data_IF_363831264742
#
_entry.id   IF_363831264742
#
_cell.length_a   1.000
_cell.length_b   1.000
_cell.length_c   1.000
_cell.angle_alpha   90.00
_cell.angle_beta   90.00
_cell.angle_gamma   90.00
#
_symmetry.space_group_name_H-M   'P 1'
#
loop_
_entity.id
_entity.type
_entity.pdbx_description
1 polymer ?
#
# COMPACT_ATOMS: atom_id res chain seq x y z
N UNK A 1 7.38 -1.71 7.77
CA UNK A 1 8.10 -3.67 7.42
C UNK A 1 9.21 -3.23 7.36
N UNK A 2 9.53 -3.69 8.48
CA UNK A 2 10.80 -3.55 8.87
C UNK A 2 11.95 -5.22 9.01
N UNK A 3 13.06 -4.82 9.39
CA UNK A 3 13.69 -6.16 9.47
C UNK A 3 13.41 -7.42 9.82
N UNK A 4 12.52 -7.30 11.17
CA UNK A 4 12.06 -8.29 12.26
C UNK A 4 10.88 -9.02 10.74
N UNK A 5 9.75 -7.93 10.55
CA UNK A 5 9.04 -8.70 9.90
C UNK A 5 9.65 -9.23 8.67
N UNK A 6 10.24 -8.45 7.69
CA UNK A 6 10.94 -9.09 6.60
C UNK A 6 11.84 -10.36 6.52
N UNK A 7 12.32 -10.86 8.01
CA UNK A 7 12.79 -11.89 8.41
C UNK A 7 11.71 -13.13 8.65
N UNK A 8 10.37 -12.56 9.17
CA UNK A 8 9.59 -13.42 9.22
C UNK A 8 8.76 -14.18 7.54
N UNK A 9 8.97 -13.12 6.81
CA UNK A 9 8.50 -13.38 5.24
C UNK A 9 9.58 -14.20 4.74
N UNK A 10 10.67 -14.38 5.04
CA UNK A 10 11.95 -15.08 4.36
C UNK A 10 11.93 -16.75 4.90
N UNK A 11 11.36 -16.75 6.02
CA UNK A 11 11.00 -18.22 6.63
C UNK A 11 9.50 -17.98 6.21
N UNK A 12 8.76 -18.14 6.09
CA UNK A 12 7.80 -18.25 5.30
C UNK A 12 7.81 -18.52 3.69
N UNK A 13 8.70 -18.16 3.25
CA UNK A 13 9.42 -18.71 1.53
C UNK A 13 9.90 -19.50 1.73
N UNK A 14 10.78 -19.83 2.79
CA UNK A 14 11.85 -21.13 2.89
C UNK A 14 10.56 -22.43 3.05
N UNK A 15 9.72 -22.02 4.18
CA UNK A 15 9.10 -22.91 4.30
C UNK A 15 7.72 -23.40 3.13
N UNK A 16 7.60 -22.79 2.28
CA UNK A 16 7.09 -22.95 1.13
C UNK A 16 7.28 -24.29 0.09
N UNK A 17 9.01 -24.43 0.48
CA UNK A 17 9.87 -25.33 -0.22
C UNK A 17 9.60 -24.39 -1.83
N UNK A 18 9.56 -23.17 -2.20
CA UNK A 18 9.18 -23.08 -3.85
C UNK A 18 10.54 -22.19 -3.91
N UNK A 19 10.71 -21.85 -5.01
CA UNK A 19 11.84 -21.10 -5.36
C UNK A 19 11.57 -19.85 -5.60
N UNK A 20 11.57 -18.63 -4.97
CA UNK A 20 11.41 -17.01 -5.20
C UNK A 20 12.65 -16.52 -6.43
N UNK A 21 11.59 -16.13 -7.22
CA UNK A 21 12.76 -15.66 -8.63
C UNK A 21 12.47 -13.94 -8.56
N UNK A 22 11.21 -13.71 -7.64
CA UNK A 22 10.82 -12.02 -8.54
C UNK A 22 10.12 -12.07 -7.14
N UNK A 23 10.31 -10.87 -7.01
CA UNK A 23 10.14 -9.56 -6.21
C UNK A 23 9.31 -8.65 -6.98
N UNK A 24 7.84 -8.52 -6.26
CA UNK A 24 7.19 -6.84 -7.29
C UNK A 24 6.94 -5.99 -5.97
N UNK A 25 7.45 -4.61 -6.50
CA UNK A 25 6.96 -3.63 -5.23
C UNK A 25 5.99 -2.91 -6.04
N UNK A 26 4.59 -3.05 -5.47
CA UNK A 26 3.56 -1.92 -6.00
C UNK A 26 3.25 -1.13 -5.78
N UNK A 27 4.09 0.17 -4.61
CA UNK A 27 4.22 1.39 -4.03
C UNK A 27 5.35 1.40 -3.29
N UNK A 28 5.26 2.60 -3.33
CA UNK A 28 6.81 3.46 -3.07
C UNK A 28 6.90 4.03 -1.52
N UNK A 29 5.88 3.40 -0.34
CA UNK A 29 6.04 3.71 0.83
C UNK A 29 6.89 2.76 1.25
N UNK A 30 7.29 2.81 3.06
CA UNK A 30 8.32 2.05 3.74
C UNK A 30 8.11 0.63 4.28
N UNK A 31 6.77 0.42 4.03
CA UNK A 31 6.53 -0.91 4.92
C UNK A 31 6.36 -1.41 3.74
N UNK A 32 6.64 -1.30 2.02
CA UNK A 32 6.65 -2.23 0.55
C UNK A 32 8.13 -2.45 0.36
N UNK A 33 9.01 -1.92 0.69
CA UNK A 33 10.04 -1.35 0.11
C UNK A 33 11.35 -1.97 1.57
N UNK A 34 11.27 -1.22 2.57
CA UNK A 34 12.29 -1.42 3.51
C UNK A 34 12.55 -2.44 3.84
N UNK A 35 11.81 -3.77 3.77
CA UNK A 35 12.12 -5.48 3.88
C UNK A 35 13.45 -5.77 3.11
N UNK A 36 13.49 -4.96 1.80
CA UNK A 36 14.07 -5.84 0.44
C UNK A 36 15.85 -6.42 1.31
N UNK A 37 16.07 -5.24 1.87
CA UNK A 37 18.00 -5.66 2.06
C UNK A 37 17.26 -6.91 2.53
N UNK A 38 16.98 -7.04 3.78
CA UNK A 38 16.98 -8.92 4.22
C UNK A 38 16.36 -9.71 3.28
N UNK A 39 15.55 -9.51 2.15
CA UNK A 39 14.74 -10.48 1.38
C UNK A 39 16.07 -10.69 0.44
N UNK A 40 16.55 -9.55 -0.34
CA UNK A 40 17.47 -9.95 -1.51
C UNK A 40 18.83 -10.32 -0.69
N UNK A 41 19.14 -10.07 0.74
CA UNK A 41 20.27 -10.84 1.35
C UNK A 41 20.02 -12.66 1.31
N UNK A 42 18.69 -12.82 1.71
CA UNK A 42 18.35 -14.32 1.41
C UNK A 42 17.87 -14.87 0.60
N UNK A 43 17.52 -14.52 -0.77
CA UNK A 43 17.23 -14.65 -1.83
C UNK A 43 18.03 -13.81 -3.15
N UNK A 44 19.79 -13.83 -2.93
CA UNK A 44 20.76 -12.90 -3.51
C UNK A 44 19.89 -13.57 -5.57
N UNK A 45 19.30 -14.16 -5.86
CA UNK A 45 19.03 -14.57 -6.96
C UNK A 45 17.61 -13.97 -7.68
N UNK A 46 16.81 -13.63 -6.21
CA UNK A 46 15.32 -13.24 -6.69
C UNK A 46 15.87 -11.37 -7.74
N UNK A 47 14.86 -11.31 -7.99
CA UNK A 47 14.61 -9.70 -9.04
C UNK A 47 13.78 -8.94 -8.67
N UNK A 48 14.45 -7.69 -7.99
CA UNK A 48 13.40 -6.75 -7.59
C UNK A 48 12.59 -6.14 -8.77
N UNK A 49 11.51 -5.74 -8.71
CA UNK A 49 10.42 -5.25 -9.70
C UNK A 49 9.74 -3.97 -9.24
N UNK A 50 9.71 -3.19 -10.45
CA UNK A 50 8.42 -1.99 -10.17
C UNK A 50 8.30 -1.65 -11.34
N UNK A 51 7.31 -0.61 -11.68
CA UNK A 51 6.79 -0.56 -12.52
C UNK A 51 7.65 1.23 -11.85
N UNK A 52 7.52 1.73 -13.70
CA UNK A 52 8.48 3.17 -13.59
C UNK A 52 8.04 4.15 -12.21
N UNK A 53 6.90 4.54 -12.49
CA UNK A 53 6.67 5.41 -11.26
C UNK A 53 6.72 5.11 -9.96
N UNK A 54 6.56 3.85 -9.98
CA UNK A 54 7.41 3.59 -8.64
C UNK A 54 8.34 3.86 -7.83
N UNK A 55 9.09 3.46 -9.11
CA UNK A 55 10.67 3.33 -9.03
C UNK A 55 10.95 5.13 -8.92
N UNK A 56 10.57 5.69 -9.66
CA UNK A 56 10.22 7.11 -9.10
C UNK A 56 10.57 8.00 -8.30
N UNK A 57 9.27 7.13 -8.04
CA UNK A 57 8.66 8.32 -6.36
C UNK A 57 9.58 6.93 -5.51
N UNK A 58 10.07 6.13 -5.32
CA UNK A 58 10.95 5.64 -4.04
C UNK A 58 12.22 6.55 -4.34
N UNK A 59 13.02 7.04 -5.69
CA UNK A 59 14.21 7.65 -5.69
C UNK A 59 13.99 8.92 -5.28
N UNK A 60 12.57 9.93 -5.21
CA UNK A 60 12.55 11.15 -5.00
C UNK A 60 12.19 11.03 -2.98
N UNK A 61 11.99 10.23 -2.60
CA UNK A 61 11.33 10.28 -1.40
C UNK A 61 12.15 9.23 -0.73
N UNK A 62 12.60 8.05 -1.09
CA UNK A 62 13.68 7.66 0.45
C UNK A 62 14.11 8.42 1.28
N UNK A 63 15.26 9.39 1.15
CA UNK A 63 16.21 9.68 2.08
C UNK A 63 15.13 10.22 3.09
N UNK A 64 14.22 11.24 2.53
CA UNK A 64 12.89 11.58 3.58
C UNK A 64 12.61 10.79 4.27
N UNK A 65 12.20 9.46 3.73
CA UNK A 65 11.16 8.77 4.47
C UNK A 65 12.13 8.03 5.12
N UNK A 66 13.65 7.69 5.02
CA UNK A 66 14.35 6.87 5.87
C UNK A 66 14.30 8.16 7.33
N UNK A 67 14.77 9.74 6.71
CA UNK A 67 15.50 9.79 7.87
C UNK A 67 13.84 10.46 9.04
N UNK A 68 12.27 9.98 8.67
CA UNK A 68 11.47 10.20 9.22
C UNK A 68 11.05 8.90 10.01
N UNK A 69 10.98 7.82 8.91
CA UNK A 69 10.34 6.41 10.04
C UNK A 69 12.10 5.55 10.67
N UNK A 70 13.13 6.00 9.80
CA UNK A 70 14.28 5.47 10.74
C UNK A 70 14.59 5.19 12.47
N UNK A 71 14.08 6.52 12.66
CA UNK A 71 14.68 6.81 14.02
C UNK A 71 12.93 5.85 15.12
N UNK A 72 11.82 5.74 14.52
CA UNK A 72 10.89 5.19 15.11
C UNK A 72 11.22 3.44 14.83
N UNK A 73 12.03 3.01 13.91
CA UNK A 73 12.19 1.62 13.44
C UNK A 73 13.23 1.06 14.61
N UNK A 74 14.08 1.72 14.80
CA UNK A 74 14.83 1.91 15.72
C UNK A 74 15.84 0.25 15.09
N UNK A 75 16.31 -0.75 15.81
CA UNK A 75 16.84 -1.81 15.28
C UNK A 75 16.47 -2.19 14.24
N UNK A 76 15.07 -2.30 13.65
CA UNK A 76 14.13 -2.47 12.50
C UNK A 76 14.09 -2.15 11.07
N UNK A 77 15.18 -0.42 11.30
CA UNK A 77 15.77 0.13 10.06
C UNK A 77 16.34 -0.90 9.08
N UNK A 78 16.28 -0.71 7.80
CA UNK A 78 16.90 -1.59 6.77
C UNK A 78 18.23 -0.84 7.07
N UNK A 79 19.38 -1.88 6.66
CA UNK A 79 20.95 -1.56 6.83
C UNK A 79 21.54 -0.75 5.17
N UNK A 80 20.27 -1.48 3.97
CA UNK A 80 20.13 -0.16 3.16
C UNK A 80 18.96 -0.39 2.62
N UNK A 81 18.93 0.79 1.73
CA UNK A 81 17.58 1.04 1.04
C UNK A 81 17.82 0.62 -0.38
N UNK A 82 17.45 -0.70 -0.92
CA UNK A 82 16.92 -1.11 -2.41
C UNK A 82 16.03 -0.67 -2.93
N UNK A 83 16.57 0.01 -4.16
CA UNK A 83 15.44 0.99 -5.10
C UNK A 83 15.24 -0.66 -6.37
N UNK A 84 13.88 -0.75 -6.88
CA UNK A 84 14.03 -1.73 -7.37
C UNK A 84 14.38 -1.41 -8.61
N UNK A 85 14.33 -2.32 -9.87
CA UNK A 85 14.52 -2.14 -11.53
C UNK A 85 13.44 -1.88 -12.07
N UNK A 86 13.19 -1.35 -13.27
CA UNK A 86 11.97 -0.73 -13.67
C UNK A 86 11.67 -2.41 -14.62
N UNK A 87 10.20 -2.70 -14.17
CA UNK A 87 9.25 -3.67 -15.19
C UNK A 87 9.07 -3.61 -16.60
N UNK A 88 9.78 -4.07 -17.20
CA UNK A 88 9.80 -4.01 -18.58
C UNK A 88 7.94 -4.50 -18.87
N UNK A 89 6.70 -3.21 -19.44
CA UNK A 89 6.05 -3.21 -19.62
C UNK A 89 4.87 -3.62 -18.27
N UNK A 90 3.56 -4.05 -18.76
CA UNK A 90 2.55 -4.07 -17.40
C UNK A 90 2.46 -5.47 -16.86
N UNK A 91 3.39 -6.75 -16.86
CA UNK A 91 3.57 -7.40 -16.54
C UNK A 91 4.24 -8.57 -15.99
N UNK A 92 3.75 -9.45 -15.28
CA UNK A 92 4.74 -10.99 -14.73
C UNK A 92 4.43 -12.23 -15.15
N UNK A 93 5.29 -13.03 -15.62
CA UNK A 93 5.03 -14.14 -16.66
C UNK A 93 5.49 -15.22 -14.94
N UNK A 94 4.36 -16.03 -14.60
CA UNK A 94 5.06 -16.66 -13.66
C UNK A 94 4.39 -18.53 -14.15
N UNK A 95 5.45 -19.55 -13.92
CA UNK A 95 5.07 -20.72 -14.40
C UNK A 95 4.01 -20.77 -16.34
N UNK A 96 4.28 -19.57 -16.76
CA UNK A 96 3.65 -19.55 -17.74
C UNK A 96 2.09 -19.00 -17.99
N UNK A 97 1.90 -18.29 -16.74
CA UNK A 97 0.31 -17.14 -15.94
C UNK A 97 1.02 -15.93 -16.09
N UNK A 98 0.23 -15.13 -16.66
CA UNK A 98 0.14 -14.01 -16.34
C UNK A 98 -0.23 -13.19 -14.87
N UNK A 99 0.57 -12.40 -14.49
CA UNK A 99 0.26 -11.48 -13.51
C UNK A 99 0.09 -9.84 -14.04
N UNK A 100 -0.60 -9.45 -13.98
CA UNK A 100 -0.77 -7.80 -14.94
C UNK A 100 -0.80 -6.55 -13.73
N UNK A 101 -0.11 -6.16 -13.61
CA UNK A 101 0.01 -4.45 -12.97
C UNK A 101 -0.94 -3.68 -14.00
N UNK A 102 -2.12 -3.29 -13.03
CA UNK A 102 -3.22 -2.23 -13.12
C UNK A 102 -3.19 -1.45 -12.88
N UNK A 103 -3.19 0.22 -13.57
CA UNK A 103 -3.09 1.12 -13.03
C UNK A 103 -2.02 2.42 -13.42
N UNK A 104 -1.21 1.49 -14.46
CA UNK A 104 -0.08 2.54 -14.98
C UNK A 104 -0.52 3.52 -16.16
N UNK A 105 -1.80 3.35 -16.32
CA UNK A 105 -2.05 4.45 -17.60
C UNK A 105 -2.98 5.20 -16.46
N UNK A 106 -3.30 5.04 -15.45
CA UNK A 106 -4.63 6.21 -14.84
C UNK A 106 -3.61 7.30 -14.21
N UNK A 107 -4.76 7.97 -12.95
CA UNK A 107 -4.34 9.24 -12.56
C UNK A 107 -3.31 9.30 -11.48
N UNK A 108 -3.22 7.55 -11.18
CA UNK A 108 -1.83 7.69 -9.83
C UNK A 108 -1.57 6.10 -10.28
N UNK A 109 -0.06 6.29 -10.98
CA UNK A 109 0.55 5.26 -11.68
C UNK A 109 1.42 4.59 -10.96
N UNK A 110 1.54 5.63 -9.82
CA UNK A 110 2.46 4.65 -8.77
C UNK A 110 1.80 4.07 -7.54
N UNK A 111 0.74 4.07 -7.63
CA UNK A 111 -0.43 3.26 -7.13
C UNK A 111 -1.29 1.90 -7.66
N UNK A 112 -0.38 1.39 -7.91
CA UNK A 112 -0.86 -0.05 -8.99
C UNK A 112 -1.15 -0.79 -8.14
N UNK A 113 -1.81 -1.90 -8.41
CA UNK A 113 -2.24 -3.20 -8.01
C UNK A 113 -1.94 -4.67 -9.33
N UNK A 114 -1.94 -5.78 -8.25
CA UNK A 114 -2.03 -6.62 -9.52
C UNK A 114 -3.07 -7.59 -9.47
N UNK A 115 -3.22 -7.29 -11.01
CA UNK A 115 -4.46 -8.50 -11.16
C UNK A 115 -3.82 -10.02 -11.65
N UNK A 116 -4.42 -11.33 -11.61
CA UNK A 116 -4.35 -12.91 -11.48
C UNK A 116 -5.42 -13.08 -12.64
N UNK A 117 -5.37 -13.48 -13.40
CA UNK A 117 -6.74 -13.34 -14.37
C UNK A 117 -7.01 -15.30 -13.98
N UNK A 118 -6.03 -15.85 -14.32
CA UNK A 118 -6.27 -17.25 -14.02
C UNK A 118 -6.50 -17.63 -12.88
N UNK A 119 -6.36 -16.59 -11.56
CA UNK A 119 -6.89 -17.03 -10.97
C UNK A 119 -8.58 -16.32 -9.95
N UNK A 120 -8.82 -15.16 -11.36
CA UNK A 120 -9.46 -14.13 -10.82
C UNK A 120 -9.59 -13.30 -9.50
N UNK A 121 -8.78 -12.82 -9.43
CA UNK A 121 -7.53 -12.47 -8.14
C UNK A 121 -7.11 -11.16 -8.49
N UNK A 122 -7.15 -10.31 -7.38
CA UNK A 122 -6.51 -9.17 -7.10
C UNK A 122 -5.42 -8.83 -6.07
N UNK A 123 -4.61 -8.36 -6.04
CA UNK A 123 -3.75 -8.12 -4.93
C UNK A 123 -3.30 -6.83 -4.93
N UNK A 124 -4.08 -6.41 -4.17
CA UNK A 124 -4.00 -4.53 -4.06
C UNK A 124 -3.52 -3.13 -3.59
N UNK A 125 -2.40 -3.88 -3.14
CA UNK A 125 -1.33 -3.12 -2.55
C UNK A 125 -1.98 -1.82 -2.00
N UNK A 126 -1.53 -0.70 -2.03
CA UNK A 126 -2.44 0.18 -0.74
C UNK A 126 -3.16 0.70 -0.68
N UNK A 127 -3.74 0.38 -2.42
CA UNK A 127 -5.11 1.24 -2.89
C UNK A 127 -6.64 -0.09 -2.41
N UNK A 128 -5.73 -0.80 -1.75
CA UNK A 128 -7.25 -1.88 -1.08
C UNK A 128 -6.57 -1.89 0.39
N UNK A 129 -7.58 -2.39 1.60
CA UNK A 129 -7.32 -2.02 3.04
C UNK A 129 -9.01 -2.59 3.33
N UNK A 130 -8.20 -2.86 4.70
CA UNK A 130 -9.80 -3.65 5.39
C UNK A 130 -9.46 -3.73 7.16
N UNK A 131 -10.47 -3.56 7.55
CA UNK A 131 -10.54 -3.41 8.83
C UNK A 131 -9.35 -2.50 9.83
N UNK A 132 -9.00 -1.20 9.51
CA UNK A 132 -8.34 -0.15 9.45
C UNK A 132 -8.27 0.77 9.08
N UNK A 133 -8.05 1.95 9.93
CA UNK A 133 -8.47 3.56 9.64
C UNK A 133 -7.17 3.28 8.63
N UNK A 134 -7.74 4.47 7.02
CA UNK A 134 -6.97 4.42 5.77
C UNK A 134 -5.83 5.54 6.23
N UNK A 135 -4.63 5.44 5.73
CA UNK A 135 -3.36 6.57 5.51
C UNK A 135 -3.74 7.29 4.54
N UNK A 136 -4.64 8.19 4.65
CA UNK A 136 -4.85 9.86 3.79
C UNK A 136 -3.77 10.68 3.89
N UNK A 137 -2.88 10.58 4.19
CA UNK A 137 -1.84 11.42 4.50
C UNK A 137 -1.05 12.23 2.59
N UNK A 138 -0.77 10.75 1.85
CA UNK A 138 -0.56 11.26 0.60
C UNK A 138 -1.16 11.28 -0.11
N UNK A 139 -2.73 11.43 0.12
CA UNK A 139 -3.95 11.73 -1.21
C UNK A 139 -4.04 12.95 -0.40
N UNK A 140 -3.61 13.92 -0.31
CA UNK A 140 -4.24 15.53 0.13
C UNK A 140 -5.34 16.30 -0.73
N UNK A 141 -5.59 15.88 -1.66
CA UNK A 141 -6.39 16.51 -2.60
C UNK A 141 -8.29 16.08 -2.87
N UNK A 142 -8.97 16.58 -3.44
CA UNK A 142 -10.34 15.67 -3.22
C UNK A 142 -10.00 15.02 -4.91
N UNK A 143 -9.08 15.59 -6.12
CA UNK A 143 -9.20 14.97 -7.00
C UNK A 143 -8.15 13.92 -6.84
N UNK A 144 -7.31 13.24 -5.94
CA UNK A 144 -6.21 12.41 -5.30
C UNK A 144 -7.62 11.42 -4.81
N UNK A 145 -8.54 11.85 -4.07
CA UNK A 145 -9.26 10.61 -3.61
C UNK A 145 -10.48 10.10 -4.33
N UNK A 146 -10.77 11.34 -5.54
CA UNK A 146 -11.35 11.02 -6.68
C UNK A 146 -11.12 9.97 -7.83
N UNK A 147 -9.40 10.11 -7.85
CA UNK A 147 -8.66 9.09 -8.88
C UNK A 147 -8.26 7.56 -7.78
N UNK A 148 -8.39 7.52 -6.23
CA UNK A 148 -8.29 6.28 -5.48
C UNK A 148 -9.52 6.04 -5.77
N UNK A 149 -10.61 6.45 -5.30
CA UNK A 149 -11.93 5.67 -6.26
C UNK A 149 -12.05 5.30 -7.26
N UNK A 150 -11.81 5.92 -8.56
CA UNK A 150 -11.61 5.06 -10.08
C UNK A 150 -11.14 3.78 -10.00
N UNK A 151 -9.82 4.11 -8.91
CA UNK A 151 -8.83 2.56 -9.41
C UNK A 151 -9.77 1.53 -8.93
N UNK A 152 -10.13 2.04 -7.87
CA UNK A 152 -11.25 0.71 -6.71
C UNK A 152 -12.21 0.53 -7.87
N UNK A 153 -12.96 1.02 -8.35
CA UNK A 153 -13.89 0.59 -8.99
C UNK A 153 -13.28 -0.27 -10.67
N UNK A 154 -11.81 0.25 -10.99
CA UNK A 154 -11.61 -0.45 -12.32
C UNK A 154 -11.13 -2.06 -11.42
N UNK A 155 -11.26 -2.38 -10.32
CA UNK A 155 -10.80 -3.58 -9.62
C UNK A 155 -12.22 -4.07 -9.45
N UNK A 156 -13.28 -3.17 -9.06
CA UNK A 156 -14.50 -4.14 -9.06
C UNK A 156 -15.29 -4.86 -10.58
N UNK A 157 -14.63 -3.87 -11.88
CA UNK A 157 -14.97 -3.66 -13.33
C UNK A 157 -14.59 -5.49 -13.59
N UNK A 158 -13.42 -5.79 -12.71
CA UNK A 158 -12.64 -7.19 -13.28
C UNK A 158 -13.42 -8.25 -12.63
N UNK A 159 -14.35 -7.85 -11.64
CA UNK A 159 -15.03 -8.78 -10.90
C UNK A 159 -14.26 -10.08 -10.26
N UNK A 160 -13.16 -9.86 -9.61
CA UNK A 160 -12.28 -11.06 -8.59
C UNK A 160 -13.19 -11.70 -7.84
N UNK A 161 -12.85 -12.68 -8.13
CA UNK A 161 -13.22 -13.94 -7.43
C UNK A 161 -12.55 -13.89 -5.38
N UNK A 162 -11.18 -12.78 -5.65
CA UNK A 162 -10.26 -12.85 -4.39
C UNK A 162 -10.34 -11.63 -4.70
N UNK A 163 -9.77 -10.84 -3.39
CA UNK A 163 -8.92 -9.63 -3.37
C UNK A 163 -7.90 -10.41 -2.03
N UNK A 164 -7.18 -9.57 -2.13
CA UNK A 164 -6.02 -9.23 -1.23
C UNK A 164 -5.59 -8.00 -0.96
N UNK A 165 -6.43 -7.13 0.09
CA UNK A 165 -6.16 -6.31 0.65
C UNK A 165 -4.28 -6.02 0.70
N UNK A 166 -3.65 -5.01 0.68
CA UNK A 166 -2.59 -4.93 1.24
C UNK A 166 -2.47 -4.19 2.47
N UNK A 167 -3.42 -3.40 3.29
CA UNK A 167 -3.01 -3.10 4.75
C UNK A 167 -4.44 -3.72 4.90
N UNK A 168 -4.93 -4.67 6.38
CA UNK A 168 -5.71 -4.79 7.16
C UNK A 168 -4.89 -5.64 8.36
N UNK A 169 -6.20 -5.23 9.30
CA UNK A 169 -6.29 -6.23 10.43
C UNK A 169 -7.21 -7.05 10.92
N UNK A 170 -7.04 -8.64 11.93
CA UNK A 170 -7.89 -9.75 12.18
C UNK A 170 -8.16 -10.03 10.54
N UNK A 171 -9.13 -11.43 10.91
CA UNK A 171 -9.70 -12.11 9.72
C UNK A 171 -10.56 -11.06 8.37
N UNK A 172 -10.22 -11.21 7.13
CA UNK A 172 -10.79 -10.81 6.01
C UNK A 172 -11.61 -11.83 4.94
N UNK A 173 -12.13 -11.64 4.51
CA UNK A 173 -13.11 -12.48 3.65
C UNK A 173 -12.64 -12.58 2.56
N UNK A 174 -11.57 -12.25 1.93
CA UNK A 174 -10.68 -11.55 0.78
C UNK A 174 -12.10 -11.75 -0.38
N UNK A 175 -12.94 -11.37 0.01
CA UNK A 175 -13.72 -10.12 -1.22
C UNK A 175 -13.76 -9.44 -2.14
N UNK A 176 -15.00 -8.78 -2.70
CA UNK A 176 -14.77 -7.29 -2.31
C UNK A 176 -15.86 -6.45 -1.73
N UNK A 177 -15.77 -6.98 -0.53
CA UNK A 177 -15.66 -6.36 0.83
C UNK A 177 -14.79 -5.08 1.10
N UNK A 178 -13.50 -5.61 0.73
CA UNK A 178 -12.56 -4.52 0.99
C UNK A 178 -12.43 -3.60 -0.10
N UNK A 179 -13.05 -3.83 -1.13
CA UNK A 179 -12.92 -2.64 -2.10
C UNK A 179 -13.69 -1.54 -1.55
N UNK A 180 -15.11 -1.87 -1.16
CA UNK A 180 -16.70 -1.48 -0.68
C UNK A 180 -15.96 -0.47 0.54
N UNK A 181 -15.23 -1.63 1.56
CA UNK A 181 -14.69 -0.58 2.74
C UNK A 181 -14.27 0.34 2.26
N UNK A 182 -12.91 0.35 1.72
CA UNK A 182 -12.33 1.28 1.45
C UNK A 182 -12.58 2.87 0.44
N UNK A 183 -13.68 1.99 -0.30
CA UNK A 183 -13.94 3.10 -1.15
C UNK A 183 -15.18 4.10 0.16
N UNK A 184 -16.31 3.45 0.63
CA UNK A 184 -16.64 3.79 1.64
C UNK A 184 -15.87 4.83 2.88
N UNK A 185 -14.86 4.56 3.13
CA UNK A 185 -13.92 5.17 4.20
C UNK A 185 -13.40 6.56 3.49
N UNK A 186 -12.92 6.76 2.40
CA UNK A 186 -12.46 7.25 1.86
C UNK A 186 -14.00 8.61 1.74
N UNK A 187 -15.23 8.42 1.43
CA UNK A 187 -15.74 9.19 0.81
C UNK A 187 -16.60 9.66 2.20
N UNK A 188 -16.41 8.85 3.64
CA UNK A 188 -16.79 8.97 4.97
C UNK A 188 -15.22 10.51 5.07
N UNK A 189 -13.99 9.92 4.98
CA UNK A 189 -13.03 11.07 5.49
C UNK A 189 -13.42 12.28 4.48
N UNK A 190 -13.11 12.50 3.40
CA UNK A 190 -13.84 13.27 3.01
C UNK A 190 -15.13 14.03 3.86
N UNK A 191 -16.67 13.60 3.70
CA UNK A 191 -17.63 14.11 4.00
C UNK A 191 -17.02 14.97 5.96
N UNK A 192 -16.31 14.00 6.54
CA UNK A 192 -16.17 14.21 8.04
C UNK A 192 -15.61 15.47 8.41
N UNK A 193 -14.15 15.37 6.93
CA UNK A 193 -13.44 16.68 6.82
C UNK A 193 -13.99 18.12 6.71
N UNK A 194 -15.20 17.84 5.41
CA UNK A 194 -15.46 19.02 5.33
C UNK A 194 -16.51 19.59 6.61
N UNK A 195 -17.23 19.01 7.39
CA UNK A 195 -17.83 19.25 8.64
C UNK A 195 -16.78 19.86 9.80
N UNK A 196 -15.48 19.07 9.72
CA UNK A 196 -14.73 19.24 10.86
C UNK A 196 -13.96 20.70 10.82
N UNK A 197 -13.98 21.35 12.67
CA UNK A 197 -13.47 22.33 12.22
C UNK A 197 -11.28 22.32 12.30
N UNK A 198 -11.34 21.47 13.02
CA UNK A 198 -9.71 21.09 13.08
C UNK A 198 -9.68 19.78 12.95
N UNK A 199 -8.24 18.74 13.18
CA UNK A 199 -7.89 17.55 13.00
C UNK A 199 -8.49 16.49 14.88
N UNK A 200 -8.84 17.21 15.97
CA UNK A 200 -9.34 16.59 16.58
C UNK A 200 -10.93 16.87 16.97
N UNK A 201 -11.70 17.52 16.05
CA UNK A 201 -13.56 17.22 15.71
C UNK A 201 -13.13 16.08 14.89
N UNK A 202 -12.55 16.34 13.85
CA UNK A 202 -12.36 14.80 12.36
C UNK A 202 -12.22 13.38 13.00
N UNK A 203 -11.14 13.42 13.76
CA UNK A 203 -10.72 12.22 14.65
C UNK A 203 -11.65 11.61 15.45
N UNK A 204 -12.38 12.07 16.32
CA UNK A 204 -13.60 12.04 16.61
C UNK A 204 -14.70 11.80 16.37
N UNK A 205 -15.30 12.41 14.79
CA UNK A 205 -16.02 11.98 14.01
C UNK A 205 -15.63 10.95 13.37
N UNK A 206 -14.59 10.43 12.73
CA UNK A 206 -14.09 9.50 12.33
C UNK A 206 -14.06 8.21 13.52
N UNK A 207 -13.47 8.16 14.53
CA UNK A 207 -13.52 7.44 15.46
C UNK A 207 -14.98 6.71 15.95
N UNK A 208 -15.96 7.89 16.21
CA UNK A 208 -17.37 7.50 15.97
C UNK A 208 -17.98 6.74 14.99
N UNK A 209 -17.83 6.72 14.04
CA UNK A 209 -18.61 6.46 12.47
C UNK A 209 -17.82 4.99 12.58
N UNK A 210 -16.07 4.66 12.83
CA UNK A 210 -15.39 2.97 12.72
C UNK A 210 -15.01 3.28 14.04
N UNK A 211 -15.55 2.84 15.21
CA UNK A 211 -15.27 2.56 16.93
C UNK A 211 -14.51 1.30 16.42
N UNK A 212 -14.54 0.57 15.74
CA UNK A 212 -13.50 -0.58 16.06
C UNK A 212 -12.67 -1.19 14.85
N UNK A 213 -12.25 -0.08 13.96
CA UNK A 213 -11.23 0.08 13.45
C UNK A 213 -9.59 0.08 13.98
N UNK A 214 -8.58 -0.91 13.54
CA UNK A 214 -7.24 -0.46 14.10
C UNK A 214 -6.61 0.86 13.36
N UNK A 215 -5.11 0.97 13.73
CA UNK A 215 -4.23 2.24 13.01
C UNK A 215 -4.40 3.01 12.95
N UNK A 216 -5.00 3.47 14.59
CA UNK A 216 -6.09 4.93 14.80
C UNK A 216 -4.36 5.74 14.59
N UNK A 217 -3.26 5.32 14.71
CA UNK A 217 -2.33 6.51 14.69
C UNK A 217 -1.96 6.95 12.89
N UNK A 218 -2.29 6.28 11.96
CA UNK A 218 -2.84 6.17 10.72
C UNK A 218 -3.81 7.74 10.24
N UNK A 219 -5.09 7.27 10.88
CA UNK A 219 -5.97 8.89 10.82
C UNK A 219 -5.33 9.54 11.97
N UNK A 220 -5.03 9.41 12.77
CA UNK A 220 -4.69 10.87 13.30
C UNK A 220 -3.60 12.06 13.07
N UNK A 221 -2.42 11.18 12.13
CA UNK A 221 -1.88 11.84 11.63
C UNK A 221 -2.31 12.14 10.12
N UNK A 222 -3.36 11.53 9.61
CA UNK A 222 -3.80 11.83 8.47
C UNK A 222 -5.21 13.06 8.42
N UNK A 223 -5.37 13.04 9.44
CA UNK A 223 -6.57 14.19 10.08
C UNK A 223 -5.85 15.58 10.35
N UNK A 224 -4.31 15.74 11.00
CA UNK A 224 -3.52 16.86 10.76
C UNK A 224 -3.13 17.50 9.71
N UNK A 225 -2.93 16.28 8.59
CA UNK A 225 -2.62 16.78 7.24
C UNK A 225 -3.57 17.64 6.73
N UNK A 226 -5.24 16.57 6.56
CA UNK A 226 -5.96 17.19 5.86
C UNK A 226 -6.53 17.92 6.36
N UNK A 227 -6.36 18.87 7.74
CA UNK A 227 -6.30 20.14 8.52
C UNK A 227 -5.69 21.03 8.81
N UNK A 228 -4.71 20.91 7.95
CA UNK A 228 -3.21 22.05 7.61
C UNK A 228 -2.51 21.79 9.02
N UNK A 229 -2.87 21.51 9.82
CA UNK A 229 -1.94 21.29 11.51
C UNK A 229 -1.07 20.26 11.11
N UNK A 230 -0.59 19.71 9.99
CA UNK A 230 1.01 19.13 9.78
C UNK A 230 1.28 18.93 8.23
N UNK A 231 2.27 19.34 7.76
CA UNK A 231 3.27 19.14 7.02
C UNK A 231 3.53 17.52 6.52
N UNK A 232 3.04 17.10 5.18
CA UNK A 232 3.52 15.81 4.76
C UNK A 232 3.94 15.87 3.31
N UNK A 233 4.78 14.84 3.13
CA UNK A 233 5.26 14.79 1.89
C UNK A 233 6.20 15.78 1.15
N UNK A 234 6.58 16.33 2.16
CA UNK A 234 8.12 17.61 1.23
C UNK A 234 8.95 17.27 2.15
#
# INVERSE_FOLDING_TARGET
>A
FGKSQAEQVVEKIRASGKQLTTIYISHGDPDYYFGLDTLTSAFPKARVLASQPTVDHIKQTVDGKLAFWGPKMGADVPAKTIVPDVLKGDSLILEGQKLQVVGLEGPQPDRSFVWIPSLKAVVGGVVVAQNIHLWMADTQTPQSHADWLATLHSIETLKPQTVVPGHYLGEIDRSLTAVQFTAAYIKAFDEETAKAKDSAALIAAMKKRYPTLGDESSMELSAKVAKGEMKWGE
#
